data_IF_119123808007
#
_entry.id   IF_119123808007
#
_cell.length_a   1.000
_cell.length_b   1.000
_cell.length_c   1.000
_cell.angle_alpha   90.00
_cell.angle_beta   90.00
_cell.angle_gamma   90.00
#
_symmetry.space_group_name_H-M   'P 1'
#
loop_
_entity.id
_entity.type
_entity.pdbx_description
1 polymer ?
#
# COMPACT_ATOMS: atom_id res chain seq x y z
N UNK A 1 -23.69 -4.00 9.26
CA UNK A 1 -22.99 -4.22 8.15
C UNK A 1 -22.10 -3.64 7.34
N UNK A 2 -22.37 -2.34 6.88
CA UNK A 2 -20.74 -1.61 6.15
C UNK A 2 -19.53 -1.66 6.74
N UNK A 3 -19.86 -1.55 8.40
CA UNK A 3 -18.46 -1.22 9.03
C UNK A 3 -18.05 -2.71 9.27
N UNK A 4 -18.79 -3.77 9.84
CA UNK A 4 -17.96 -4.95 10.00
C UNK A 4 -17.28 -5.35 8.64
N UNK A 5 -17.85 -5.40 7.51
CA UNK A 5 -17.68 -5.85 6.20
C UNK A 5 -15.76 -5.20 5.94
N UNK A 6 -15.54 -3.15 6.28
CA UNK A 6 -14.67 -3.20 6.01
C UNK A 6 -13.56 -3.53 6.76
N UNK A 7 -14.38 -3.81 8.37
CA UNK A 7 -12.61 -4.52 8.98
C UNK A 7 -12.70 -5.55 8.81
N UNK A 8 -13.38 -6.55 7.99
CA UNK A 8 -13.28 -8.24 7.84
C UNK A 8 -12.21 -7.74 6.43
N UNK A 9 -12.57 -6.73 5.62
CA UNK A 9 -11.53 -6.94 4.48
C UNK A 9 -10.07 -6.10 4.76
N UNK A 10 -10.29 -5.69 5.88
CA UNK A 10 -8.99 -4.85 6.27
C UNK A 10 -8.24 -5.49 6.88
N UNK A 11 -8.85 -6.54 8.01
CA UNK A 11 -7.82 -8.01 7.98
C UNK A 11 -7.71 -8.99 6.97
N UNK A 12 -8.57 -9.20 5.84
CA UNK A 12 -8.10 -9.83 4.85
C UNK A 12 -6.64 -8.63 4.14
N UNK A 13 -7.05 -7.74 3.68
CA UNK A 13 -5.71 -7.23 3.47
C UNK A 13 -4.53 -7.11 4.33
N UNK A 14 -4.57 -7.12 5.72
CA UNK A 14 -3.11 -7.26 6.39
C UNK A 14 -2.80 -8.70 6.23
N UNK A 15 -3.71 -9.04 6.17
CA UNK A 15 -3.25 -10.99 6.57
C UNK A 15 -2.96 -11.07 4.93
N UNK A 16 -3.36 -10.32 3.82
CA UNK A 16 -2.83 -10.91 2.47
C UNK A 16 -1.05 -10.22 2.56
N UNK A 17 -1.10 -8.74 3.11
CA UNK A 17 -0.12 -8.34 3.23
C UNK A 17 1.34 -9.08 4.06
N UNK A 18 0.84 -9.99 4.93
CA UNK A 18 1.92 -11.06 5.86
C UNK A 18 2.43 -11.94 4.89
N UNK A 19 0.82 -12.57 3.98
CA UNK A 19 1.31 -13.85 3.40
C UNK A 19 1.77 -14.11 2.05
N UNK A 20 1.68 -13.03 1.47
CA UNK A 20 2.21 -12.62 0.13
C UNK A 20 3.87 -13.14 -0.10
N UNK A 21 4.48 -11.58 0.72
CA UNK A 21 5.79 -11.74 1.07
C UNK A 21 6.61 -13.22 1.59
N UNK A 22 5.81 -13.62 2.45
CA UNK A 22 6.49 -15.03 2.31
C UNK A 22 6.26 -15.87 1.28
N UNK A 23 5.42 -16.07 0.88
CA UNK A 23 5.36 -16.95 -0.69
C UNK A 23 6.60 -16.74 -1.49
N UNK A 24 6.65 -15.37 -1.84
CA UNK A 24 8.13 -15.00 -2.44
C UNK A 24 9.31 -15.19 -1.98
N UNK A 25 9.41 -14.85 -0.20
CA UNK A 25 10.73 -15.75 0.28
C UNK A 25 11.17 -17.12 0.10
N UNK A 26 9.95 -17.77 0.09
CA UNK A 26 9.65 -19.37 -0.09
C UNK A 26 10.33 -19.78 -1.09
N UNK A 27 9.77 -19.46 -2.54
CA UNK A 27 10.12 -19.72 -4.05
C UNK A 27 10.78 -18.69 -4.20
N UNK A 28 11.49 -18.39 -4.19
CA UNK A 28 12.72 -17.60 -4.41
C UNK A 28 13.88 -16.90 -3.81
N UNK A 29 13.92 -15.72 -3.36
CA UNK A 29 14.79 -15.38 -2.10
C UNK A 29 14.35 -14.21 -1.24
N UNK A 30 14.81 -13.37 -0.22
CA UNK A 30 14.81 -12.21 0.20
C UNK A 30 14.76 -11.06 -0.63
N UNK A 31 15.42 -11.42 -2.16
CA UNK A 31 15.84 -10.27 -3.18
C UNK A 31 14.26 -9.79 -3.99
N UNK A 32 13.90 -11.05 -4.01
CA UNK A 32 12.46 -10.92 -4.36
C UNK A 32 11.59 -9.96 -3.98
N UNK A 33 11.50 -10.31 -2.26
CA UNK A 33 10.79 -9.33 -1.73
C UNK A 33 11.00 -8.24 -1.60
N UNK A 34 12.32 -7.75 -2.24
CA UNK A 34 12.45 -6.22 -2.29
C UNK A 34 12.54 -5.98 -3.99
N UNK A 35 12.25 -6.65 -4.72
CA UNK A 35 12.31 -6.28 -6.40
C UNK A 35 11.11 -6.09 -6.27
N UNK A 36 9.68 -7.16 -6.36
CA UNK A 36 8.33 -6.98 -6.52
C UNK A 36 8.02 -6.54 -5.39
N UNK A 37 7.84 -5.90 -4.23
CA UNK A 37 7.26 -5.14 -3.41
C UNK A 37 6.10 -5.55 -2.93
N UNK A 38 5.73 -7.06 -2.55
CA UNK A 38 4.62 -7.68 -2.43
C UNK A 38 3.74 -6.97 -1.64
N UNK A 39 4.14 -6.60 -0.74
CA UNK A 39 3.11 -6.10 0.43
C UNK A 39 2.49 -4.53 0.31
N UNK A 40 3.27 -4.12 -0.67
CA UNK A 40 2.37 -2.55 -1.07
C UNK A 40 1.20 -3.01 -1.88
N UNK A 41 1.13 -4.03 -2.54
CA UNK A 41 0.11 -4.25 -3.31
C UNK A 41 -1.14 -4.54 -2.42
N UNK A 42 -1.54 -5.38 -1.47
CA UNK A 42 -2.84 -5.26 -0.70
C UNK A 42 -3.28 -3.99 0.02
N UNK A 43 -1.76 -3.21 0.16
CA UNK A 43 -2.21 -1.72 0.95
C UNK A 43 -2.45 -0.95 0.29
N UNK A 44 -2.10 -0.80 -0.74
CA UNK A 44 -2.73 0.23 -1.77
C UNK A 44 -4.51 0.05 -2.50
N UNK A 45 -4.51 -1.33 -2.84
CA UNK A 45 -5.34 -2.15 -2.86
C UNK A 45 -6.54 -1.88 -1.79
N UNK A 46 -6.34 -1.58 -0.42
CA UNK A 46 -7.24 -1.60 0.98
C UNK A 46 -6.87 0.35 1.03
N UNK A 47 -6.10 0.93 0.73
CA UNK A 47 -6.41 2.36 0.28
C UNK A 47 -8.06 2.49 -0.71
N UNK A 48 -7.37 1.82 -2.03
CA UNK A 48 -8.46 2.03 -3.18
C UNK A 48 -9.74 1.77 -2.62
N UNK A 49 -10.16 0.57 -1.81
CA UNK A 49 -11.00 -0.10 -1.91
C UNK A 49 -12.01 0.02 -0.62
N UNK A 50 -11.03 0.59 0.47
CA UNK A 50 -11.65 0.86 2.16
C UNK A 50 -11.90 2.75 2.50
N UNK A 51 -10.78 3.14 0.88
CA UNK A 51 -10.77 5.02 1.93
C UNK A 51 -9.70 5.34 2.23
N UNK A 52 -9.09 6.30 2.78
CA UNK A 52 -7.83 6.31 3.16
C UNK A 52 -8.09 5.89 4.76
N UNK A 53 -8.94 6.25 5.47
CA UNK A 53 -8.21 6.22 6.80
C UNK A 53 -7.71 4.56 7.13
N UNK A 54 -8.95 3.53 6.51
CA UNK A 54 -8.72 2.30 6.48
C UNK A 54 -7.91 2.00 5.88
N UNK A 55 -6.91 2.35 4.79
CA UNK A 55 -5.81 2.62 3.87
C UNK A 55 -4.78 2.66 4.85
N UNK A 56 -4.75 3.83 5.53
CA UNK A 56 -3.59 4.29 6.44
C UNK A 56 -3.25 3.10 7.98
N UNK A 57 -4.54 2.52 8.44
CA UNK A 57 -4.40 1.52 9.21
C UNK A 57 -3.95 0.52 8.93
N UNK A 58 -4.49 -0.23 7.84
CA UNK A 58 -3.59 -1.24 7.01
C UNK A 58 -2.10 -1.05 6.89
N UNK A 59 -1.66 0.04 5.80
CA UNK A 59 -0.44 0.46 5.86
C UNK A 59 0.40 0.37 7.02
N UNK A 60 0.36 0.47 8.39
CA UNK A 60 0.45 0.97 9.23
C UNK A 60 0.38 -0.58 9.82
N UNK A 61 -0.59 -1.18 10.25
CA UNK A 61 -0.89 -2.74 11.07
C UNK A 61 -0.01 -3.52 10.00
N UNK A 62 -0.06 -3.59 8.91
CA UNK A 62 0.43 -4.49 7.85
C UNK A 62 1.76 -4.90 8.14
N UNK A 63 2.92 -4.02 8.44
CA UNK A 63 4.47 -3.97 8.56
C UNK A 63 4.69 -4.45 10.09
N UNK A 64 4.35 -3.97 11.12
CA UNK A 64 3.83 -4.60 12.48
C UNK A 64 3.39 -5.92 12.57
N UNK A 65 2.75 -6.16 12.22
CA UNK A 65 2.15 -7.33 12.64
C UNK A 65 3.15 -9.02 11.80
N UNK A 66 3.76 -8.46 10.19
CA UNK A 66 4.31 -8.64 9.92
C UNK A 66 5.93 -9.20 10.27
N UNK A 67 5.92 -7.93 11.24
CA UNK A 67 7.26 -8.19 12.17
C UNK A 67 6.93 -9.43 13.42
N UNK A 68 6.28 -9.39 13.79
CA UNK A 68 5.69 -9.65 15.05
C UNK A 68 5.57 -11.48 14.56
N UNK A 69 4.94 -11.63 13.67
CA UNK A 69 4.76 -13.07 13.11
C UNK A 69 5.66 -13.19 12.68
N UNK A 70 6.36 -13.05 11.55
CA UNK A 70 7.97 -13.69 10.73
C UNK A 70 9.00 -12.97 10.74
N UNK A 71 9.19 -12.04 11.92
CA UNK A 71 10.77 -11.65 12.46
C UNK A 71 11.26 -10.57 10.79
N UNK A 72 10.02 -10.13 9.82
CA UNK A 72 10.54 -9.78 9.01
C UNK A 72 9.28 -8.50 8.71
N UNK A 73 9.28 -7.10 8.26
CA UNK A 73 10.62 -6.25 7.95
C UNK A 73 11.37 -6.13 9.05
N UNK A 74 13.14 -6.42 9.25
CA UNK A 74 13.91 -5.62 10.59
C UNK A 74 13.52 -4.83 11.32
N UNK A 75 13.74 -4.53 12.41
CA UNK A 75 12.98 -3.71 13.34
C UNK A 75 13.73 -2.13 13.02
N UNK A 76 15.40 -2.29 12.32
CA UNK A 76 15.66 -0.93 11.68
C UNK A 76 15.41 -0.21 10.46
N UNK A 77 14.45 -1.15 10.09
CA UNK A 77 13.46 -0.54 8.94
C UNK A 77 12.38 -0.76 9.25
N UNK A 78 11.79 -1.18 9.57
CA UNK A 78 10.16 -1.60 10.12
C UNK A 78 9.89 0.34 10.53
N UNK A 79 10.51 0.99 11.03
CA UNK A 79 9.65 2.86 11.34
C UNK A 79 9.21 3.33 9.65
N UNK A 80 10.36 3.21 9.26
CA UNK A 80 10.17 3.83 7.37
C UNK A 80 9.30 2.94 6.72
N UNK A 81 9.31 1.28 6.49
CA UNK A 81 8.49 0.65 5.55
C UNK A 81 6.67 1.21 7.06
N UNK A 82 6.97 1.39 7.78
CA UNK A 82 5.30 1.61 8.24
C UNK A 82 5.04 3.06 8.07
N UNK A 83 6.19 4.24 8.00
CA UNK A 83 5.70 5.48 7.58
C UNK A 83 5.35 5.12 5.69
N UNK A 84 6.17 4.77 5.31
CA UNK A 84 5.86 4.86 4.08
C UNK A 84 4.04 4.08 3.16
N UNK A 85 3.74 2.59 3.74
CA UNK A 85 2.70 1.66 3.31
C UNK A 85 1.79 2.49 4.28
N UNK A 86 2.05 2.88 5.05
CA UNK A 86 0.61 4.01 5.63
C UNK A 86 0.24 5.23 4.49
N UNK A 87 1.50 5.93 4.47
CA UNK A 87 1.37 7.02 3.20
C UNK A 87 0.50 6.43 2.05
N UNK A 88 0.89 5.11 1.45
CA UNK A 88 0.75 4.17 0.22
C UNK A 88 -0.76 4.40 0.41
N UNK A 89 -1.10 3.41 1.33
CA UNK A 89 -2.59 3.24 1.80
C UNK A 89 -3.41 4.63 1.92
N UNK A 90 -3.42 5.39 2.78
CA UNK A 90 -3.91 6.30 3.06
C UNK A 90 -3.73 7.59 1.62
N UNK A 91 -3.06 7.72 0.70
CA UNK A 91 -3.14 8.47 -0.67
C UNK A 91 -3.60 7.99 -1.55
N UNK A 92 -3.48 6.48 -1.78
CA UNK A 92 -4.30 5.97 -2.89
C UNK A 92 -5.69 6.05 -2.58
N UNK A 93 -6.18 5.73 -1.11
CA UNK A 93 -7.55 5.77 -0.73
C UNK A 93 -8.05 7.59 -0.85
N UNK A 94 -7.31 8.73 -0.62
CA UNK A 94 -7.95 9.97 -0.51
C UNK A 94 -7.66 10.43 -1.63
N UNK A 95 -6.56 9.89 -3.24
CA UNK A 95 -6.66 10.24 -4.23
C UNK A 95 -7.86 9.17 -4.81
N UNK A 96 -7.88 8.19 -4.86
CA UNK A 96 -9.34 7.74 -5.65
C UNK A 96 -10.48 8.15 -5.19
N UNK A 97 -10.84 8.06 -4.02
CA UNK A 97 -12.06 8.51 -3.30
C UNK A 97 -12.28 9.62 -2.69
N UNK A 98 -11.71 10.36 -2.27
CA UNK A 98 -11.99 11.76 -1.94
C UNK A 98 -11.71 12.36 -2.97
N UNK A 99 -11.29 12.52 -3.49
CA UNK A 99 -10.25 13.36 -4.24
C UNK A 99 -11.86 13.11 -5.67
N UNK A 100 -12.58 12.34 -5.76
CA UNK A 100 -13.15 11.61 -6.63
C UNK A 100 -12.78 11.60 -8.05
N UNK A 101 -10.99 10.86 -8.15
CA UNK A 101 -10.53 10.16 -9.46
C UNK A 101 -11.37 9.05 -9.76
N UNK A 102 -11.83 8.54 -9.07
CA UNK A 102 -13.10 7.29 -9.43
C UNK A 102 -13.64 7.70 -10.38
N UNK A 103 -14.28 8.86 -10.57
CA UNK A 103 -14.99 9.26 -11.74
C UNK A 103 -14.45 9.39 -13.11
N UNK A 104 -13.24 9.55 -12.98
CA UNK A 104 -12.35 9.88 -14.31
C UNK A 104 -11.92 8.63 -15.06
N UNK A 105 -11.51 8.55 -16.38
CA UNK A 105 -11.36 6.99 -17.04
C UNK A 105 -10.03 6.91 -16.85
N UNK A 106 -9.10 7.66 -16.26
CA UNK A 106 -7.62 7.00 -15.82
C UNK A 106 -7.42 7.17 -14.34
N UNK A 107 -8.94 7.30 -13.53
CA UNK A 107 -8.38 7.88 -12.31
C UNK A 107 -7.76 6.49 -11.36
N UNK A 108 -7.76 5.18 -11.58
CA UNK A 108 -7.17 4.33 -10.80
C UNK A 108 -6.11 4.86 -11.44
N UNK A 109 -5.38 4.49 -12.33
CA UNK A 109 -3.84 4.98 -12.52
C UNK A 109 -2.92 6.50 -12.14
N UNK A 110 -3.96 7.68 -12.27
CA UNK A 110 -3.73 8.58 -11.78
C UNK A 110 -3.61 8.61 -10.19
N UNK A 111 -4.35 8.30 -9.54
CA UNK A 111 -4.11 8.10 -7.69
C UNK A 111 -2.90 6.77 -7.28
N UNK A 112 -2.91 6.05 -8.52
CA UNK A 112 -1.91 5.19 -8.02
C UNK A 112 -0.40 5.38 -8.23
N UNK A 113 -0.51 5.89 -9.24
CA UNK A 113 0.77 7.15 -9.75
C UNK A 113 0.97 8.08 -8.42
N UNK A 114 0.28 8.69 -8.08
CA UNK A 114 0.45 9.72 -6.63
C UNK A 114 0.39 8.96 -5.76
N UNK A 115 0.12 7.97 -4.87
CA UNK A 115 0.47 7.21 -4.20
C UNK A 115 1.51 6.80 -4.17
N UNK A 116 2.08 5.65 -5.78
CA UNK A 116 3.60 5.94 -5.38
C UNK A 116 4.52 6.37 -5.29
N UNK A 117 4.47 7.94 -5.98
CA UNK A 117 5.32 8.72 -5.88
C UNK A 117 5.58 9.35 -4.69
N UNK A 118 4.48 9.67 -4.07
CA UNK A 118 4.07 10.81 -2.40
C UNK A 118 4.90 9.65 -1.48
N UNK A 119 4.07 8.62 -1.81
CA UNK A 119 5.13 7.30 -0.54
C UNK A 119 6.31 6.88 -0.69
N UNK A 120 6.76 7.18 -2.03
CA UNK A 120 8.56 7.35 -1.82
C UNK A 120 9.05 8.55 -1.26
N UNK A 121 8.28 10.02 -1.37
CA UNK A 121 8.90 11.48 -0.62
C UNK A 121 8.77 11.35 0.21
N UNK A 122 7.80 10.61 1.02
CA UNK A 122 7.38 10.37 2.44
C UNK A 122 8.51 9.25 3.32
N UNK A 123 8.87 8.52 2.28
CA UNK A 123 9.98 7.35 2.84
C UNK A 123 11.37 8.41 2.83
N UNK A 124 11.79 8.55 1.71
CA UNK A 124 12.86 9.82 1.75
C UNK A 124 12.77 10.68 2.97
N UNK A 125 11.82 11.30 3.26
CA UNK A 125 11.65 12.42 4.20
C UNK A 125 11.94 11.66 5.95
N UNK A 126 11.39 10.38 6.03
CA UNK A 126 11.51 9.96 6.84
C UNK A 126 12.57 9.44 7.26
N UNK A 127 13.72 8.75 5.83
CA UNK A 127 15.41 8.52 5.99
C UNK A 127 16.54 9.80 6.45
N UNK A 128 15.67 10.83 5.74
CA UNK A 128 16.50 12.46 5.82
C UNK A 128 16.54 12.93 7.67
N UNK A 129 14.92 12.77 8.33
CA UNK A 129 14.76 13.03 9.44
C UNK A 129 15.73 12.12 10.12
N UNK A 130 15.60 10.51 9.76
CA UNK A 130 16.92 9.92 10.74
C UNK A 130 18.12 9.84 10.37
N UNK A 131 18.60 10.50 8.92
CA UNK A 131 20.23 10.84 9.02
C UNK A 131 20.35 11.97 9.66
N UNK A 132 20.09 12.91 9.31
CA UNK A 132 19.85 14.05 9.71
C UNK A 132 19.84 14.79 11.16
N UNK A 133 18.62 14.39 11.91
CA UNK A 133 18.10 14.89 13.19
C UNK A 133 18.38 13.86 14.44
N UNK A 134 18.37 12.69 13.28
CA UNK A 134 18.70 11.61 14.86
C UNK A 134 20.04 10.68 14.30
N UNK A 135 20.99 11.75 13.83
CA UNK A 135 22.34 10.94 13.58
C UNK A 135 22.43 9.68 13.19
N UNK A 136 21.63 8.55 12.67
CA UNK A 136 21.67 7.04 12.18
C UNK A 136 22.83 7.33 11.16
N UNK A 137 23.74 6.52 11.96
CA UNK A 137 24.97 6.04 9.98
C UNK A 137 24.46 4.86 9.55
N UNK A 138 25.06 5.23 8.35
CA UNK A 138 24.45 3.99 7.22
C UNK A 138 23.00 4.73 6.37
N UNK A 139 22.15 5.27 7.33
CA UNK A 139 21.17 5.60 6.06
C UNK A 139 21.46 7.07 5.65
N UNK A 140 21.07 7.22 4.15
CA UNK A 140 22.05 8.26 3.40
C UNK A 140 21.06 8.36 1.89
N UNK A 141 20.83 9.08 1.10
CA UNK A 141 20.42 9.47 -0.39
C UNK A 141 20.77 8.17 -1.35
N UNK A 142 21.81 7.59 -0.92
CA UNK A 142 22.23 6.10 -1.89
C UNK A 142 20.70 5.42 -1.26
N UNK A 143 19.82 5.15 0.08
CA UNK A 143 19.19 4.12 0.34
C UNK A 143 17.62 4.79 -0.47
N UNK A 144 17.63 5.79 -0.81
CA UNK A 144 16.36 6.12 -1.57
C UNK A 144 16.51 5.71 -2.85
N UNK A 145 17.79 6.05 -3.36
CA UNK A 145 18.09 6.04 -4.92
C UNK A 145 17.88 4.25 -5.10
N UNK A 146 18.49 3.58 -4.50
CA UNK A 146 18.72 1.99 -4.21
C UNK A 146 17.17 1.43 -4.20
N UNK A 147 16.62 2.21 -3.24
CA UNK A 147 14.68 1.77 -3.31
C UNK A 147 14.13 2.31 -4.73
N UNK A 148 14.20 3.22 -5.42
CA UNK A 148 13.65 3.14 -6.44
C UNK A 148 13.88 2.16 -7.56
N UNK A 149 15.63 1.99 -7.44
CA UNK A 149 16.08 1.62 -8.70
C UNK A 149 15.42 -0.17 -8.59
N UNK A 150 15.68 -1.15 -7.38
CA UNK A 150 15.11 -2.49 -6.80
C UNK A 150 13.51 -2.21 -6.90
N UNK A 151 12.65 -1.24 -6.53
CA UNK A 151 11.45 -1.13 -6.34
C UNK A 151 10.68 -1.39 -8.30
N UNK A 152 11.35 -0.99 -9.10
CA UNK A 152 11.14 -0.80 -10.42
C UNK A 152 9.75 -1.99 -11.02
N UNK A 153 10.58 -3.18 -10.95
CA UNK A 153 9.75 -4.46 -11.43
C UNK A 153 8.83 -4.58 -10.20
N UNK A 154 8.47 -4.29 -8.99
CA UNK A 154 7.43 -4.22 -8.22
C UNK A 154 6.22 -3.04 -8.65
N UNK A 155 6.88 -1.85 -9.32
CA UNK A 155 6.05 -0.68 -9.74
C UNK A 155 5.33 -1.40 -10.90
N UNK A 156 6.27 -1.59 -11.82
CA UNK A 156 5.63 -2.34 -12.57
C UNK A 156 4.05 -3.51 -12.71
N UNK A 157 4.46 -4.36 -11.75
CA UNK A 157 3.53 -5.06 -11.14
C UNK A 157 2.22 -4.74 -10.73
N UNK A 158 2.12 -3.51 -9.55
CA UNK A 158 1.28 -2.95 -8.91
C UNK A 158 0.46 -2.30 -10.14
N UNK A 159 1.26 -1.35 -11.53
CA UNK A 159 0.88 -0.42 -12.49
C UNK A 159 -0.16 -1.83 -12.94
N UNK A 160 0.32 -2.97 -13.29
CA UNK A 160 -0.89 -3.81 -14.28
C UNK A 160 -1.63 -4.07 -13.29
N UNK A 161 -1.32 -4.56 -12.09
CA UNK A 161 -2.47 -5.72 -11.14
C UNK A 161 -3.44 -4.91 -10.17
N UNK A 162 -3.43 -3.80 -10.06
CA UNK A 162 -4.17 -3.22 -9.06
C UNK A 162 -5.10 -2.50 -10.26
N UNK A 163 -4.76 -1.76 -11.77
CA UNK A 163 -6.10 -1.44 -12.11
C UNK A 163 -6.88 -2.20 -12.48
N UNK A 164 -6.52 -3.82 -13.04
CA UNK A 164 -7.67 -4.33 -13.52
C UNK A 164 -8.16 -5.12 -12.08
N UNK A 165 -7.95 -5.29 -11.20
CA UNK A 165 -8.43 -5.85 -10.10
C UNK A 165 -9.58 -4.77 -9.65
N UNK A 166 -8.88 -3.37 -9.21
CA UNK A 166 -10.64 -2.48 -9.10
C UNK A 166 -11.48 -2.08 -10.30
N UNK A 167 -10.66 -2.21 -11.79
CA UNK A 167 -12.01 -2.61 -13.22
C UNK A 167 -12.73 -3.66 -12.97
N UNK A 168 -12.24 -5.02 -12.57
CA UNK A 168 -13.52 -6.07 -12.18
C UNK A 168 -14.16 -5.80 -10.88
N UNK A 169 -13.37 -5.39 -9.93
CA UNK A 169 -14.38 -5.02 -8.79
C UNK A 169 -15.70 -3.66 -8.83
N UNK A 170 -15.36 -3.16 -9.81
CA UNK A 170 -16.18 -2.30 -9.83
C UNK A 170 -17.27 -2.30 -11.18
N UNK A 171 -17.49 -3.60 -12.13
CA UNK A 171 -18.15 -4.30 -12.96
C UNK A 171 -18.74 -4.99 -12.37
N UNK A 172 -18.37 -5.79 -11.44
CA UNK A 172 -18.98 -6.54 -10.57
C UNK A 172 -19.92 -5.79 -9.98
N UNK A 173 -19.76 -4.53 -10.21
CA UNK A 173 -20.97 -4.23 -8.51
C UNK A 173 -20.35 -4.60 -7.08
N UNK A 174 -19.04 -5.28 -7.20
CA UNK A 174 -18.97 -5.39 -5.59
C UNK A 174 -18.38 -4.43 -4.89
N UNK A 175 -17.50 -3.60 -5.34
CA UNK A 175 -17.07 -2.39 -5.25
C UNK A 175 -17.78 -1.32 -4.60
N UNK A 176 -19.28 -0.95 -4.84
CA UNK A 176 -20.09 -0.50 -4.17
C UNK A 176 -20.88 -1.00 -3.15
N UNK A 177 -20.94 -2.40 -2.99
CA UNK A 177 -21.55 -3.01 -1.61
C UNK A 177 -20.83 -2.48 -0.77
N UNK A 178 -19.27 -2.77 -1.06
CA UNK A 178 -18.06 -2.44 -0.29
C UNK A 178 -18.35 -1.03 0.65
N UNK A 179 -18.37 0.01 -0.68
CA UNK A 179 -17.87 1.22 0.04
C UNK A 179 -19.39 1.61 0.81
N UNK A 180 -20.46 1.17 0.20
CA UNK A 180 -21.55 2.14 0.64
C UNK A 180 -22.46 2.74 -0.35
N UNK A 181 -21.62 3.01 -1.73
CA UNK A 181 -22.23 4.06 -2.48
C UNK A 181 -23.67 3.47 -3.39
N UNK A 182 -23.94 2.06 -3.34
CA UNK A 182 -24.89 1.46 -4.28
C UNK A 182 -26.01 1.92 -3.20
N UNK A 183 -26.03 2.26 -2.39
CA UNK A 183 -27.49 2.37 -2.02
C UNK A 183 -28.12 4.02 -1.88
N UNK A 184 -26.81 4.99 -2.25
CA UNK A 184 -27.17 6.36 -2.20
C UNK A 184 -27.56 6.89 -3.85
N UNK A 185 -28.32 6.06 -4.55
CA UNK A 185 -28.95 6.05 -6.08
C UNK A 185 -30.59 5.54 -6.43
N UNK A 186 -30.87 5.15 -4.83
CA UNK A 186 -32.42 5.00 -4.77
C UNK A 186 -32.95 5.80 -3.43
N UNK A 187 -32.73 6.86 -3.53
CA UNK A 187 -33.41 7.94 -2.97
C UNK A 187 -33.53 9.00 -3.70
#
# INVERSE_FOLDING_TARGET
MIRVRKVTIGGLFIALSVLIPQVFHLLGSAQLGKLLLPMHLPVLLGGFILGPVFGLIVGAAAPLLSTILTGMPAFERLPFMVIELAAYGFISGLAYRTLSFRKRKFGVIISLVIAMFLGRVIYALALFIAADFLHMTGIGASAVLESVITGIFGIIIQLLLIPSLIFVLERSGYYDKVTGEGKKNVT
#
